data_IF_491705452618
#
_entry.id   IF_491705452618
#
_cell.length_a   1.000
_cell.length_b   1.000
_cell.length_c   1.000
_cell.angle_alpha   90.00
_cell.angle_beta   90.00
_cell.angle_gamma   90.00
#
_symmetry.space_group_name_H-M   'P 1'
#
loop_
_entity.id
_entity.type
_entity.pdbx_description
1 polymer ?
#
# COMPACT_ATOMS: atom_id res chain seq x y z
N UNK A 1 9.44 -3.22 11.79
CA UNK A 1 7.65 -3.73 11.44
C UNK A 1 7.31 -2.10 12.43
N UNK A 2 6.13 -1.63 11.34
CA UNK A 2 5.40 -1.01 11.80
C UNK A 2 4.61 -1.40 12.81
N UNK A 3 3.91 -0.95 14.47
CA UNK A 3 2.89 -0.99 15.40
C UNK A 3 2.10 -0.80 15.09
N UNK A 4 1.15 -1.69 14.95
CA UNK A 4 -0.60 -1.40 14.68
C UNK A 4 -1.18 -0.29 15.25
N UNK A 5 -0.83 0.37 16.42
CA UNK A 5 -1.55 1.50 17.34
C UNK A 5 -0.84 2.88 16.02
N UNK A 6 0.03 2.68 15.08
CA UNK A 6 -0.04 3.86 14.22
C UNK A 6 -0.68 3.52 13.13
N UNK A 7 -1.63 2.44 12.35
CA UNK A 7 -2.82 2.60 11.53
C UNK A 7 -4.49 2.91 12.22
N UNK A 8 -3.95 2.51 13.69
CA UNK A 8 -5.24 3.00 14.19
C UNK A 8 -5.64 4.58 14.70
N UNK A 9 -3.78 5.22 15.03
CA UNK A 9 -3.97 6.71 14.73
C UNK A 9 -4.08 7.53 13.24
N UNK A 10 -3.79 6.71 12.50
CA UNK A 10 -3.81 7.23 10.66
C UNK A 10 -5.30 7.10 10.43
N UNK A 11 -6.34 5.50 10.86
CA UNK A 11 -7.46 5.42 10.43
C UNK A 11 -7.94 6.95 11.52
N UNK A 12 -8.01 6.82 12.34
CA UNK A 12 -8.77 8.64 13.29
C UNK A 12 -8.22 9.29 12.57
N UNK A 13 -7.58 10.03 12.10
CA UNK A 13 -6.67 11.13 11.71
C UNK A 13 -7.23 11.33 10.23
N UNK A 14 -7.07 10.16 9.57
CA UNK A 14 -7.15 10.78 7.74
C UNK A 14 -8.89 10.00 7.48
N UNK A 15 -9.69 9.24 8.21
CA UNK A 15 -11.04 8.70 8.07
C UNK A 15 -10.62 7.84 6.93
N UNK A 16 -11.42 8.58 5.76
CA UNK A 16 -11.29 7.99 4.47
C UNK A 16 -10.50 8.01 3.61
N UNK A 17 -9.66 8.97 4.01
CA UNK A 17 -8.47 9.19 2.95
C UNK A 17 -7.47 8.53 3.57
N UNK A 18 -7.60 7.16 4.70
CA UNK A 18 -6.45 6.43 4.57
C UNK A 18 -7.26 4.62 4.25
N UNK A 19 -6.26 4.52 3.87
CA UNK A 19 -6.38 2.93 3.61
C UNK A 19 -5.11 1.82 4.23
N UNK A 20 -5.53 0.86 4.87
CA UNK A 20 -4.31 0.17 5.22
C UNK A 20 -4.53 -1.63 4.59
N UNK A 21 -3.31 -1.53 4.02
CA UNK A 21 -2.66 -2.96 3.02
C UNK A 21 -1.72 -3.72 4.17
N UNK A 22 -2.39 -4.78 4.59
CA UNK A 22 -1.10 -5.59 5.05
C UNK A 22 -0.52 -6.52 4.28
N UNK A 23 0.63 -6.88 3.90
CA UNK A 23 1.16 -8.08 3.10
C UNK A 23 2.52 -8.56 4.53
N UNK A 24 2.61 -10.23 3.64
CA UNK A 24 3.40 -10.92 4.09
C UNK A 24 4.45 -10.38 3.81
N UNK A 25 5.38 -10.37 4.40
CA UNK A 25 7.33 -10.63 3.62
C UNK A 25 7.53 -11.42 2.40
N UNK A 26 6.75 -12.42 2.31
CA UNK A 26 6.30 -13.20 1.03
C UNK A 26 6.28 -12.72 -0.04
N UNK A 27 4.82 -11.38 0.26
CA UNK A 27 4.95 -10.97 -0.88
C UNK A 27 5.73 -9.90 -1.68
N UNK A 28 6.72 -9.63 -1.46
CA UNK A 28 7.25 -8.88 -1.69
C UNK A 28 8.29 -9.46 -2.67
N UNK A 29 8.94 -8.25 -3.68
CA UNK A 29 9.45 -9.08 -4.64
C UNK A 29 10.65 -9.82 -4.01
N UNK A 30 11.00 -10.78 -4.52
CA UNK A 30 12.82 -12.07 -3.36
C UNK A 30 13.76 -10.80 -4.44
N UNK A 31 14.93 -10.85 -3.43
CA UNK A 31 15.97 -10.10 -4.29
C UNK A 31 16.67 -8.87 -4.31
N UNK A 32 15.45 -8.19 -3.45
CA UNK A 32 15.52 -6.01 -3.48
C UNK A 32 17.19 -6.36 -2.25
N UNK A 33 17.65 -5.16 -2.73
CA UNK A 33 18.44 -4.85 -1.57
C UNK A 33 18.22 -4.78 -0.55
N UNK A 34 16.90 -4.58 0.46
CA UNK A 34 16.78 -4.74 1.92
C UNK A 34 15.77 -5.15 2.33
N UNK A 35 15.42 -5.73 3.54
CA UNK A 35 13.73 -6.60 3.79
C UNK A 35 12.75 -5.81 3.18
N UNK A 36 11.81 -6.64 2.95
CA UNK A 36 10.49 -6.03 2.77
C UNK A 36 9.75 -4.69 3.73
N UNK A 37 9.34 -3.18 2.61
CA UNK A 37 9.48 -2.26 3.08
C UNK A 37 8.85 -0.83 2.07
N UNK A 38 9.20 -1.45 0.87
CA UNK A 38 8.53 -0.45 -0.08
C UNK A 38 7.89 -1.42 -1.03
N UNK A 39 6.67 -1.81 -0.73
CA UNK A 39 5.68 -2.92 -1.92
C UNK A 39 5.11 -2.04 -2.89
N UNK A 40 5.37 -1.09 -2.82
CA UNK A 40 4.83 0.23 -4.09
C UNK A 40 6.11 0.49 -5.01
N UNK A 41 6.98 0.24 -4.60
CA UNK A 41 8.09 0.56 -5.64
C UNK A 41 9.28 -0.58 -5.43
N UNK A 42 10.80 -0.75 -4.87
CA UNK A 42 11.43 -1.48 -4.77
C UNK A 42 11.05 -2.64 -4.71
N UNK A 43 10.13 -2.90 -4.00
CA UNK A 43 9.35 -4.33 -3.49
C UNK A 43 8.04 -4.84 -4.27
N UNK A 44 7.81 -4.15 -5.15
CA UNK A 44 6.70 -4.26 -6.17
C UNK A 44 6.88 -5.68 -6.94
N UNK A 45 5.87 -6.73 -7.25
CA UNK A 45 5.68 -7.44 -8.22
C UNK A 45 4.65 -6.67 -8.81
N UNK A 46 5.20 -6.32 -10.30
CA UNK A 46 3.92 -5.59 -11.49
C UNK A 46 3.53 -6.33 -12.07
N UNK A 47 2.58 -7.28 -11.63
CA UNK A 47 1.96 -8.45 -12.39
C UNK A 47 0.43 -8.76 -12.08
N UNK A 48 -0.10 -8.92 -12.72
CA UNK A 48 -1.69 -9.53 -12.20
C UNK A 48 -2.14 -10.73 -11.30
N UNK A 49 -2.65 -10.41 -10.62
CA UNK A 49 -2.87 -11.26 -9.47
C UNK A 49 -2.11 -11.39 -8.38
N UNK A 50 -0.52 -10.33 -8.21
CA UNK A 50 0.55 -10.63 -7.56
C UNK A 50 -0.08 -9.45 -6.30
N UNK A 51 -0.03 -10.00 -4.99
CA UNK A 51 -0.50 -9.00 -3.92
C UNK A 51 -0.32 -7.61 -3.54
N UNK A 52 1.14 -7.17 -4.07
CA UNK A 52 1.90 -5.79 -4.29
C UNK A 52 1.21 -5.37 -5.21
N UNK A 53 0.34 -5.71 -6.48
CA UNK A 53 -0.19 -4.74 -7.65
C UNK A 53 -1.30 -4.81 -7.22
N UNK A 54 -1.98 -5.50 -6.34
CA UNK A 54 -3.69 -5.39 -6.10
C UNK A 54 -3.03 -4.16 -4.81
N UNK A 55 -1.97 -4.11 -4.07
CA UNK A 55 -2.30 -2.95 -3.00
C UNK A 55 -1.77 -1.56 -3.98
N UNK A 56 -0.51 -1.81 -4.84
CA UNK A 56 -0.61 -0.27 -5.71
C UNK A 56 -2.41 0.16 -6.59
N UNK A 57 -2.51 -0.58 -7.18
CA UNK A 57 -4.25 -0.26 -7.49
C UNK A 57 -4.92 0.34 -6.76
N UNK A 58 -4.97 -0.27 -5.25
CA UNK A 58 -5.92 0.35 -4.15
C UNK A 58 -5.55 1.84 -4.18
N UNK A 59 -4.38 1.75 -3.87
CA UNK A 59 -3.49 3.05 -3.22
C UNK A 59 -3.75 4.42 -4.75
N UNK A 60 -3.93 3.98 -5.57
CA UNK A 60 -3.94 4.78 -6.71
C UNK A 60 -5.37 5.02 -7.05
N UNK A 61 -6.06 4.10 -6.58
CA UNK A 61 -7.88 4.55 -7.25
C UNK A 61 -8.42 5.34 -5.31
N UNK A 62 -7.73 5.12 -4.35
CA UNK A 62 -8.15 6.00 -3.13
C UNK A 62 -7.68 7.66 -3.71
N UNK A 63 -6.06 7.53 -4.38
CA UNK A 63 -6.01 9.16 -5.02
C UNK A 63 -6.99 9.53 -6.30
N UNK A 64 -7.27 8.76 -6.96
CA UNK A 64 -8.25 9.12 -7.85
C UNK A 64 -9.26 9.80 -7.40
N UNK A 65 -10.47 9.03 -6.58
CA UNK A 65 -11.23 9.19 -5.75
C UNK A 65 -11.20 10.63 -4.75
N UNK A 66 -10.12 10.90 -4.55
CA UNK A 66 -9.84 12.01 -3.56
C UNK A 66 -9.55 12.79 -3.99
N UNK A 67 -8.78 12.90 -4.95
CA UNK A 67 -8.14 14.29 -5.21
C UNK A 67 -8.50 14.68 -7.01
N UNK A 68 -9.07 13.87 -7.95
CA UNK A 68 -9.77 14.13 -9.08
C UNK A 68 -11.00 15.20 -8.81
N UNK A 69 -10.92 15.98 -9.25
CA UNK A 69 -12.49 16.83 -9.29
C UNK A 69 -13.16 16.26 -10.99
N UNK A 70 -14.18 15.87 -11.04
CA UNK A 70 -15.15 15.95 -12.25
C UNK A 70 -14.55 17.05 -12.75
N UNK A 71 -14.96 16.70 -14.10
CA UNK A 71 -14.78 17.46 -15.35
C UNK A 71 -15.96 18.45 -15.52
#
# INVERSE_FOLDING_TARGET
LVPAERFDFLRRELGDAFIAVELEGSDARPGAAMDPHSVLTEHLIDEPGQPTRDALDQVLELFRTKLLVPA
#
